data_IF_958155186182
#
_entry.id   IF_958155186182
#
_cell.length_a   1.000
_cell.length_b   1.000
_cell.length_c   1.000
_cell.angle_alpha   90.00
_cell.angle_beta   90.00
_cell.angle_gamma   90.00
#
_symmetry.space_group_name_H-M   'P 1'
#
loop_
_entity.id
_entity.type
_entity.pdbx_description
1 polymer ?
#
# COMPACT_ATOMS: atom_id res chain seq x y z
N UNK A 1 34.47 17.44 -42.89
CA UNK A 1 33.55 18.66 -42.52
C UNK A 1 32.80 18.31 -41.08
N UNK A 2 33.11 19.03 -40.23
CA UNK A 2 32.30 18.86 -39.02
C UNK A 2 31.43 20.13 -39.27
N UNK A 3 30.05 19.13 -38.57
CA UNK A 3 29.21 20.59 -38.58
C UNK A 3 28.74 20.37 -36.82
N UNK A 4 29.21 20.71 -36.08
CA UNK A 4 28.51 21.18 -34.51
C UNK A 4 27.03 21.42 -34.82
N UNK A 5 25.95 20.85 -33.94
CA UNK A 5 24.64 21.27 -33.61
C UNK A 5 24.78 21.49 -32.10
N UNK A 6 24.73 22.87 -31.87
CA UNK A 6 24.81 23.47 -30.43
C UNK A 6 23.46 23.09 -29.60
N UNK A 7 23.50 22.60 -28.51
CA UNK A 7 22.58 22.63 -27.12
C UNK A 7 22.52 23.66 -27.10
N UNK A 8 20.58 24.38 -26.59
CA UNK A 8 20.55 25.64 -26.46
C UNK A 8 19.48 24.68 -25.27
N UNK A 9 19.82 25.15 -24.07
CA UNK A 9 18.97 25.13 -22.78
C UNK A 9 18.23 26.53 -22.07
N UNK A 10 17.14 26.23 -21.94
CA UNK A 10 16.03 27.84 -21.44
C UNK A 10 16.25 27.34 -19.54
N UNK A 11 17.40 28.46 -19.39
CA UNK A 11 17.05 29.62 -17.97
C UNK A 11 16.15 29.12 -17.22
N UNK A 12 17.10 28.49 -15.72
CA UNK A 12 16.45 28.85 -14.54
C UNK A 12 15.76 30.16 -14.54
N UNK A 13 14.35 30.48 -13.84
CA UNK A 13 13.92 31.70 -13.09
C UNK A 13 14.13 31.27 -11.05
N UNK A 14 14.41 31.62 -10.61
CA UNK A 14 14.90 31.83 -9.33
C UNK A 14 13.60 32.97 -9.26
N UNK A 15 12.62 32.46 -8.19
CA UNK A 15 11.81 33.48 -7.36
C UNK A 15 12.15 33.38 -5.96
N UNK A 16 11.79 35.02 -5.35
CA UNK A 16 12.56 35.50 -4.84
C UNK A 16 11.80 35.04 -3.42
N UNK A 17 12.28 35.26 -1.86
CA UNK A 17 11.36 35.24 -1.01
C UNK A 17 11.40 36.80 -0.48
N UNK A 18 9.76 36.78 -0.74
CA UNK A 18 9.50 38.36 0.39
C UNK A 18 8.28 38.22 1.99
N UNK A 19 9.30 38.50 2.63
CA UNK A 19 8.21 38.52 3.48
C UNK A 19 7.75 39.82 3.94
N UNK A 20 6.10 39.36 4.62
CA UNK A 20 5.55 40.58 4.89
C UNK A 20 4.69 40.27 6.48
N UNK A 21 5.08 41.16 7.04
CA UNK A 21 4.30 40.77 8.47
C UNK A 21 3.02 41.39 8.79
N UNK A 22 2.21 40.96 10.23
CA UNK A 22 1.80 41.41 11.23
C UNK A 22 0.45 42.31 10.80
N UNK A 23 -1.05 42.09 10.83
CA UNK A 23 -1.67 42.18 11.91
C UNK A 23 -3.09 41.49 12.00
N UNK A 24 -2.67 41.71 13.79
CA UNK A 24 -3.46 40.88 14.34
C UNK A 24 -5.59 41.06 14.63
N UNK A 25 -5.86 40.42 15.02
CA UNK A 25 -7.02 40.20 15.90
C UNK A 25 -7.76 38.76 16.60
N UNK A 26 -7.48 38.62 17.54
CA UNK A 26 -8.25 37.88 18.70
C UNK A 26 -8.61 36.81 18.34
N UNK A 27 -8.37 36.04 19.79
CA UNK A 27 -8.70 35.12 20.38
C UNK A 27 -9.74 34.32 19.91
N UNK A 28 -9.40 32.72 20.54
CA UNK A 28 -10.76 31.88 20.59
C UNK A 28 -10.05 30.67 20.38
N UNK A 29 -9.65 30.31 22.00
CA UNK A 29 -9.54 29.06 22.44
C UNK A 29 -10.22 27.74 22.01
N UNK A 30 -10.49 26.32 21.59
CA UNK A 30 -10.05 25.19 22.27
C UNK A 30 -9.56 24.43 21.30
N UNK A 31 -8.60 23.68 21.21
CA UNK A 31 -7.69 22.71 22.40
C UNK A 31 -7.62 21.13 21.56
N UNK A 32 -6.86 20.87 20.67
CA UNK A 32 -5.92 20.06 19.99
C UNK A 32 -5.15 19.66 21.02
N UNK A 33 -6.11 17.66 21.17
CA UNK A 33 -5.13 17.00 22.01
C UNK A 33 -4.05 16.26 21.21
N UNK A 34 -2.77 16.52 21.68
CA UNK A 34 -1.53 16.05 21.26
C UNK A 34 -1.40 15.16 22.19
N UNK A 35 -1.70 13.61 21.82
CA UNK A 35 -0.94 12.43 22.40
C UNK A 35 0.41 12.24 22.83
N UNK A 36 0.74 12.70 23.93
CA UNK A 36 2.44 12.33 24.62
C UNK A 36 2.55 11.24 25.21
N UNK A 37 3.45 10.24 24.53
CA UNK A 37 4.19 8.95 25.03
C UNK A 37 4.86 9.36 26.19
N UNK A 38 4.34 8.59 27.36
CA UNK A 38 5.25 9.11 28.95
C UNK A 38 6.02 7.58 28.84
N UNK A 39 7.03 7.67 28.87
CA UNK A 39 8.58 6.94 29.17
C UNK A 39 8.64 6.31 30.79
N UNK A 40 9.04 5.00 30.75
CA UNK A 40 8.68 3.87 31.96
C UNK A 40 9.96 4.66 32.49
N UNK A 41 9.94 5.77 34.30
CA UNK A 41 11.16 5.44 34.67
C UNK A 41 11.06 5.20 36.06
N UNK A 42 12.07 4.15 36.25
CA UNK A 42 11.94 3.54 37.64
C UNK A 42 12.23 4.69 39.01
N UNK A 43 11.37 3.60 39.78
CA UNK A 43 11.41 4.33 41.38
C UNK A 43 11.85 3.02 42.43
N UNK A 44 12.17 2.11 42.18
CA UNK A 44 12.72 1.22 43.44
C UNK A 44 13.11 2.21 44.43
N UNK A 45 12.17 2.21 45.75
CA UNK A 45 11.95 2.79 46.92
C UNK A 45 10.91 3.20 47.47
N UNK A 46 9.80 1.93 47.88
CA UNK A 46 9.35 2.11 49.27
C UNK A 46 9.03 1.01 49.52
N UNK A 47 9.29 0.04 49.82
CA UNK A 47 9.28 -1.26 50.61
C UNK A 47 9.75 -0.95 52.54
N UNK A 48 8.89 -1.41 52.92
CA UNK A 48 8.77 -1.32 54.48
C UNK A 48 8.06 -0.11 55.30
N UNK A 49 7.28 -0.56 55.08
CA UNK A 49 6.32 0.41 56.34
C UNK A 49 4.50 0.16 55.69
N UNK A 50 4.45 -1.39 55.44
CA UNK A 50 3.15 -1.68 54.79
C UNK A 50 3.03 -2.96 55.08
N UNK A 51 2.99 -3.36 56.96
CA UNK A 51 2.59 -5.14 57.30
C UNK A 51 1.60 -4.87 58.48
N UNK A 52 0.89 -3.83 58.76
CA UNK A 52 0.26 -3.89 59.90
C UNK A 52 -1.35 -3.43 59.90
N UNK A 53 -1.78 -2.95 58.68
CA UNK A 53 -2.88 -2.65 58.13
C UNK A 53 -3.58 -3.13 57.03
N UNK A 54 -2.98 -4.63 56.37
CA UNK A 54 -3.78 -5.50 55.21
C UNK A 54 -4.45 -6.40 55.69
N UNK A 55 -4.64 -6.81 56.77
CA UNK A 55 -5.30 -7.89 57.11
C UNK A 55 -6.76 -8.16 57.01
N UNK A 56 -7.40 -6.48 57.45
CA UNK A 56 -8.61 -6.57 57.35
C UNK A 56 -9.46 -5.51 56.47
N UNK A 57 -8.24 -4.85 55.45
CA UNK A 57 -8.76 -4.17 53.73
C UNK A 57 -8.40 -5.09 53.26
N UNK A 58 -7.56 -5.87 52.66
CA UNK A 58 -7.34 -6.57 51.45
C UNK A 58 -8.13 -7.37 50.76
N UNK A 59 -9.66 -7.75 51.72
CA UNK A 59 -10.77 -8.13 50.75
C UNK A 59 -11.13 -7.43 50.29
N UNK A 60 -11.81 -6.34 50.49
CA UNK A 60 -12.53 -5.32 49.55
C UNK A 60 -11.82 -4.65 48.77
N UNK A 61 -10.64 -4.51 48.66
CA UNK A 61 -10.00 -4.11 47.50
C UNK A 61 -9.44 -5.28 46.49
N UNK A 62 -9.32 -6.46 47.38
CA UNK A 62 -8.94 -7.53 46.52
C UNK A 62 -10.42 -7.94 45.28
N UNK A 63 -11.76 -7.79 46.61
CA UNK A 63 -12.94 -8.21 45.23
C UNK A 63 -12.93 -6.67 44.31
N UNK A 64 -12.87 -5.43 44.33
CA UNK A 64 -12.87 -4.23 43.35
C UNK A 64 -11.77 -4.70 42.45
N UNK A 65 -10.69 -5.03 42.65
CA UNK A 65 -10.24 -5.49 41.75
C UNK A 65 -10.41 -6.87 40.52
N UNK A 66 -10.96 -7.65 41.56
CA UNK A 66 -11.59 -8.64 40.96
C UNK A 66 -12.99 -8.34 39.94
N UNK A 67 -13.72 -7.30 40.77
CA UNK A 67 -15.22 -6.76 39.68
C UNK A 67 -14.25 -5.87 38.35
N UNK A 68 -13.36 -5.47 38.51
CA UNK A 68 -13.01 -4.71 37.48
C UNK A 68 -11.76 -5.54 36.69
N UNK A 69 -11.26 -6.73 37.10
CA UNK A 69 -10.94 -7.68 35.93
C UNK A 69 -11.82 -8.34 35.14
N UNK A 70 -13.24 -8.42 35.95
CA UNK A 70 -14.17 -9.15 35.54
C UNK A 70 -14.87 -8.63 34.42
N UNK A 71 -15.06 -7.14 34.50
CA UNK A 71 -15.68 -6.37 33.61
C UNK A 71 -14.73 -5.69 31.96
N UNK A 72 -13.04 -5.90 32.59
CA UNK A 72 -12.66 -5.62 31.21
C UNK A 72 -12.31 -7.31 30.52
N UNK A 73 -12.84 -8.55 31.34
CA UNK A 73 -12.72 -9.34 30.21
C UNK A 73 -14.05 -9.37 29.70
N UNK A 74 -14.93 -8.87 30.41
CA UNK A 74 -16.59 -9.07 30.01
C UNK A 74 -16.10 -7.79 28.33
N UNK A 75 -15.94 -6.73 28.94
CA UNK A 75 -15.84 -5.94 28.01
C UNK A 75 -14.72 -6.66 26.36
N UNK A 76 -13.61 -7.25 26.69
CA UNK A 76 -13.00 -7.86 26.11
C UNK A 76 -13.70 -8.77 24.87
N UNK A 77 -14.26 -9.11 25.85
CA UNK A 77 -15.63 -10.54 25.08
C UNK A 77 -16.50 -9.86 24.20
N UNK A 78 -17.40 -8.69 24.49
CA UNK A 78 -18.00 -8.52 23.76
C UNK A 78 -17.41 -7.62 22.81
N UNK A 79 -16.27 -7.23 23.16
CA UNK A 79 -15.47 -6.36 21.52
C UNK A 79 -14.59 -7.68 20.33
N UNK A 80 -14.29 -8.47 21.62
CA UNK A 80 -14.32 -10.12 20.64
C UNK A 80 -15.35 -10.12 19.34
N UNK A 81 -16.57 -10.61 20.25
CA UNK A 81 -17.37 -11.43 19.90
C UNK A 81 -17.75 -10.48 18.61
N UNK A 82 -18.08 -8.93 18.63
CA UNK A 82 -18.42 -7.78 18.06
C UNK A 82 -17.43 -7.80 16.89
N UNK A 83 -16.13 -8.18 17.14
CA UNK A 83 -14.63 -8.06 15.98
C UNK A 83 -14.95 -9.01 15.19
N UNK A 84 -15.43 -10.85 15.66
CA UNK A 84 -15.58 -11.86 15.02
C UNK A 84 -17.17 -11.80 13.79
N UNK A 85 -18.30 -10.86 14.33
CA UNK A 85 -19.18 -10.67 13.65
C UNK A 85 -18.67 -9.43 12.52
N UNK A 86 -17.51 -8.25 12.64
CA UNK A 86 -17.12 -7.34 11.79
C UNK A 86 -17.35 -8.10 10.71
N UNK A 87 -16.60 -9.37 10.39
CA UNK A 87 -16.47 -9.73 8.58
C UNK A 87 -17.62 -10.10 7.53
N UNK A 88 -18.73 -10.53 8.88
CA UNK A 88 -20.22 -10.83 8.30
C UNK A 88 -20.78 -9.06 8.08
N UNK A 89 -21.15 -8.54 8.81
CA UNK A 89 -21.25 -7.00 8.60
C UNK A 89 -20.36 -6.21 7.60
N UNK A 90 -19.09 -6.69 7.34
CA UNK A 90 -18.32 -6.24 6.54
C UNK A 90 -19.37 -6.70 4.64
N UNK A 91 -18.83 -8.15 5.16
CA UNK A 91 -19.75 -8.44 3.42
C UNK A 91 -21.33 -8.24 3.40
N UNK A 92 -22.21 -8.36 4.52
CA UNK A 92 -23.37 -7.26 3.91
C UNK A 92 -23.42 -5.91 4.04
N UNK A 93 -22.19 -5.02 3.67
CA UNK A 93 -22.29 -3.46 3.62
C UNK A 93 -22.32 -3.89 2.09
N UNK A 94 -23.50 -3.08 0.95
CA UNK A 94 -24.05 -2.93 -0.04
C UNK A 94 -22.32 -2.67 -0.62
N UNK A 95 -21.55 -3.40 -1.61
CA UNK A 95 -20.67 -3.33 -2.40
C UNK A 95 -21.15 -2.15 -2.79
N UNK A 96 -19.94 -1.27 -3.16
CA UNK A 96 -19.75 0.27 -4.16
C UNK A 96 -21.40 -0.02 -4.71
N UNK A 97 -21.85 1.14 -5.04
CA UNK A 97 -22.96 1.70 -5.55
C UNK A 97 -22.33 1.63 -7.11
N UNK A 98 -22.26 0.78 -8.55
CA UNK A 98 -22.17 0.67 -9.35
C UNK A 98 -22.30 1.20 -10.14
N UNK A 99 -22.99 2.44 -10.10
CA UNK A 99 -23.72 3.81 -10.51
C UNK A 99 -23.49 5.17 -9.56
N UNK A 100 -22.98 4.90 -8.48
CA UNK A 100 -22.25 6.06 -7.59
C UNK A 100 -21.33 6.78 -8.19
N UNK A 101 -20.99 8.02 -8.29
CA UNK A 101 -20.25 8.69 -8.23
C UNK A 101 -19.83 9.66 -6.82
N UNK A 102 -18.24 9.10 -6.90
CA UNK A 102 -17.36 9.23 -6.01
C UNK A 102 -16.41 10.65 -5.58
N UNK A 103 -16.79 11.56 -4.82
CA UNK A 103 -16.19 12.61 -4.76
C UNK A 103 -15.26 12.50 -3.93
N UNK A 104 -13.63 12.90 -4.30
CA UNK A 104 -12.66 13.25 -3.22
C UNK A 104 -12.27 15.01 -3.21
N UNK A 105 -12.64 15.66 -3.81
CA UNK A 105 -12.71 17.21 -3.80
C UNK A 105 -14.19 17.86 -4.22
N UNK A 106 -14.39 18.74 -4.19
CA UNK A 106 -15.41 19.39 -4.50
C UNK A 106 -15.44 20.27 -5.85
N UNK A 107 -16.04 19.82 -6.90
CA UNK A 107 -16.09 20.42 -8.16
C UNK A 107 -17.94 20.94 -8.52
N UNK A 108 -17.71 21.74 -9.13
CA UNK A 108 -19.08 22.66 -9.93
C UNK A 108 -19.46 22.27 -11.30
N UNK A 109 -19.81 21.22 -11.57
CA UNK A 109 -20.20 20.36 -12.85
C UNK A 109 -20.95 21.79 -13.94
N UNK A 110 -21.48 22.67 -13.32
CA UNK A 110 -22.31 23.51 -14.00
C UNK A 110 -21.16 24.74 -14.56
N UNK A 111 -20.21 25.23 -14.19
CA UNK A 111 -18.97 25.30 -14.50
C UNK A 111 -17.94 24.81 -15.76
N UNK A 112 -18.42 24.10 -16.00
CA UNK A 112 -17.43 23.03 -17.31
C UNK A 112 -17.94 23.28 -17.93
N UNK A 113 -17.93 23.67 -19.27
CA UNK A 113 -18.03 23.73 -20.61
C UNK A 113 -17.43 22.89 -21.60
N UNK A 114 -16.45 22.23 -21.41
CA UNK A 114 -15.98 21.52 -22.19
C UNK A 114 -15.62 19.71 -21.89
N UNK A 115 -15.86 18.31 -21.75
CA UNK A 115 -15.84 17.03 -21.56
C UNK A 115 -14.86 16.51 -22.38
N UNK A 116 -13.74 15.92 -22.01
CA UNK A 116 -12.82 15.54 -22.66
C UNK A 116 -12.68 14.27 -22.38
N UNK A 117 -13.15 12.47 -23.08
CA UNK A 117 -13.03 11.38 -22.78
C UNK A 117 -11.62 11.18 -23.20
N UNK A 118 -11.37 9.88 -22.14
CA UNK A 118 -10.03 9.08 -22.98
C UNK A 118 -11.01 8.04 -24.09
N UNK A 119 -10.70 6.59 -24.73
CA UNK A 119 -11.26 6.25 -25.19
C UNK A 119 -11.03 4.77 -24.75
N UNK A 120 -9.85 4.23 -24.07
CA UNK A 120 -9.79 2.54 -23.70
C UNK A 120 -10.04 2.75 -22.28
N UNK A 121 -10.48 1.88 -22.37
CA UNK A 121 -11.33 1.73 -20.54
C UNK A 121 -11.85 2.45 -20.29
N UNK A 122 -11.95 3.55 -20.82
CA UNK A 122 -13.47 4.92 -20.68
C UNK A 122 -14.52 4.95 -21.32
N UNK A 123 -14.65 4.77 -22.77
CA UNK A 123 -15.58 4.57 -23.55
C UNK A 123 -15.68 3.18 -24.35
N UNK A 124 -14.49 2.86 -24.61
CA UNK A 124 -14.23 1.49 -25.37
C UNK A 124 -14.15 0.61 -23.41
N UNK A 125 -14.66 -0.45 -23.69
CA UNK A 125 -14.73 -1.55 -22.52
C UNK A 125 -14.37 -3.00 -23.23
N UNK A 126 -13.55 -3.14 -23.09
CA UNK A 126 -12.86 -4.35 -23.46
C UNK A 126 -13.28 -5.64 -22.57
N UNK A 127 -13.54 -6.86 -23.60
CA UNK A 127 -13.85 -8.02 -22.80
C UNK A 127 -12.51 -9.19 -22.19
N UNK A 128 -12.53 -10.09 -21.20
CA UNK A 128 -11.63 -10.47 -20.15
C UNK A 128 -10.34 -11.77 -21.37
N UNK A 129 -10.91 -11.65 -22.96
CA UNK A 129 -10.40 -12.21 -23.81
C UNK A 129 -9.14 -11.18 -24.54
N UNK A 130 -8.95 -10.02 -24.56
CA UNK A 130 -8.25 -8.75 -24.60
C UNK A 130 -7.24 -9.12 -24.14
N UNK A 131 -6.97 -9.66 -22.37
CA UNK A 131 -5.59 -9.81 -21.70
C UNK A 131 -4.83 -11.08 -22.19
N UNK A 132 -5.87 -12.22 -22.36
CA UNK A 132 -5.57 -13.28 -23.02
C UNK A 132 -4.45 -13.01 -24.38
N UNK A 133 -5.35 -12.28 -25.24
CA UNK A 133 -4.78 -12.27 -26.51
C UNK A 133 -3.36 -11.03 -26.32
N UNK A 134 -3.29 -9.88 -25.39
CA UNK A 134 -2.00 -9.22 -25.25
C UNK A 134 -0.99 -10.88 -24.62
N UNK A 135 -1.13 -11.51 -23.66
CA UNK A 135 -0.25 -12.36 -23.18
C UNK A 135 -0.26 -12.84 -24.37
N UNK A 136 -0.92 -13.80 -25.22
CA UNK A 136 -0.15 -14.49 -26.40
C UNK A 136 0.41 -14.16 -27.37
N UNK A 137 0.06 -12.79 -27.38
CA UNK A 137 1.35 -11.87 -28.40
C UNK A 137 2.41 -11.67 -27.74
N UNK A 138 2.74 -11.29 -26.47
CA UNK A 138 3.80 -10.94 -25.85
C UNK A 138 4.48 -12.44 -26.31
N UNK A 139 4.02 -13.28 -25.23
CA UNK A 139 4.66 -15.07 -25.89
C UNK A 139 5.40 -15.09 -26.60
N UNK A 140 4.40 -14.67 -27.78
CA UNK A 140 5.36 -15.15 -29.35
C UNK A 140 6.23 -14.07 -29.93
N UNK A 141 5.70 -12.84 -29.33
CA UNK A 141 6.95 -12.08 -29.62
C UNK A 141 8.36 -12.62 -29.08
N UNK A 142 8.38 -12.60 -27.06
CA UNK A 142 9.21 -12.98 -26.91
C UNK A 142 10.46 -14.26 -27.50
N UNK A 143 9.94 -14.99 -27.52
CA UNK A 143 10.62 -16.83 -28.23
C UNK A 143 10.95 -16.57 -29.55
N UNK A 144 9.56 -15.68 -30.69
CA UNK A 144 10.25 -15.05 -31.72
C UNK A 144 11.61 -14.14 -32.26
N UNK A 145 10.78 -13.40 -31.28
CA UNK A 145 12.11 -12.18 -31.86
C UNK A 145 13.26 -12.25 -30.98
N UNK A 146 13.06 -12.57 -29.45
CA UNK A 146 14.42 -12.46 -28.67
C UNK A 146 14.67 -13.54 -28.16
N UNK A 147 13.97 -15.31 -28.80
CA UNK A 147 14.97 -16.67 -28.61
C UNK A 147 14.58 -16.59 -27.30
N UNK A 148 13.75 -16.51 -26.58
CA UNK A 148 13.62 -17.46 -25.44
C UNK A 148 12.93 -18.78 -25.90
N UNK A 149 13.42 -19.41 -24.81
CA UNK A 149 13.27 -21.31 -24.79
C UNK A 149 11.95 -21.27 -25.18
N UNK A 150 11.32 -21.95 -26.27
CA UNK A 150 10.09 -22.87 -26.50
C UNK A 150 9.20 -23.08 -25.55
N UNK A 151 9.31 -23.36 -24.51
CA UNK A 151 8.41 -23.77 -23.38
C UNK A 151 7.93 -22.76 -23.13
N UNK A 152 8.14 -21.39 -23.16
CA UNK A 152 7.71 -20.16 -22.70
C UNK A 152 6.09 -20.10 -23.52
N UNK A 153 6.18 -20.93 -24.89
CA UNK A 153 4.95 -20.93 -25.37
C UNK A 153 3.77 -21.69 -24.64
N UNK A 154 4.09 -22.52 -23.75
CA UNK A 154 3.09 -23.31 -23.21
C UNK A 154 2.25 -22.92 -22.00
N UNK A 155 2.59 -21.38 -21.51
CA UNK A 155 2.24 -20.35 -20.77
C UNK A 155 1.01 -19.71 -21.06
N UNK A 156 0.28 -20.28 -20.00
CA UNK A 156 -1.03 -19.17 -19.90
C UNK A 156 -1.76 -17.94 -19.11
N UNK A 157 -2.14 -17.13 -19.27
CA UNK A 157 -2.47 -16.40 -18.81
C UNK A 157 -3.36 -16.13 -17.47
N UNK A 158 -3.18 -16.02 -16.26
CA UNK A 158 -4.27 -16.62 -15.14
C UNK A 158 -4.63 -14.59 -14.58
N UNK A 159 -5.90 -14.50 -14.67
CA UNK A 159 -6.14 -13.86 -14.41
C UNK A 159 -6.75 -13.77 -12.60
N UNK A 160 -6.32 -14.41 -12.01
CA UNK A 160 -6.62 -14.47 -9.84
C UNK A 160 -5.15 -14.16 -9.95
N UNK A 161 -4.16 -13.28 -10.54
CA UNK A 161 -3.07 -13.69 -10.15
C UNK A 161 -1.91 -11.85 -10.34
N UNK A 162 -2.36 -11.68 -10.67
CA UNK A 162 -2.24 -9.45 -11.00
C UNK A 162 -3.08 -8.74 -10.46
N UNK A 163 -3.28 -7.52 -9.56
CA UNK A 163 -4.07 -6.95 -9.39
C UNK A 163 -3.36 -5.52 -9.94
N UNK A 164 -4.60 -4.58 -10.02
CA UNK A 164 -3.77 -3.69 -10.24
C UNK A 164 -3.00 -2.16 -9.37
N UNK A 165 -1.94 -1.71 -9.71
CA UNK A 165 -1.67 -0.69 -9.15
C UNK A 165 -0.09 -1.51 -8.45
N UNK A 166 0.33 -2.86 -8.91
CA UNK A 166 1.44 -3.52 -8.35
C UNK A 166 2.88 -2.23 -8.86
N UNK A 167 3.87 -2.89 -8.12
CA UNK A 167 5.24 -2.09 -8.94
C UNK A 167 5.90 -3.09 -9.16
N UNK A 168 6.52 -3.01 -10.30
CA UNK A 168 7.83 -4.22 -10.70
C UNK A 168 8.94 -3.59 -10.55
N UNK A 169 10.19 -3.99 -9.63
CA UNK A 169 11.65 -3.78 -9.55
C UNK A 169 12.22 -4.54 -10.85
N UNK A 170 12.64 -3.60 -11.54
CA UNK A 170 13.57 -4.30 -12.62
C UNK A 170 14.82 -4.86 -12.15
N UNK A 171 15.05 -4.04 -11.31
CA UNK A 171 17.04 -4.65 -10.51
C UNK A 171 16.69 -5.92 -9.73
N UNK A 172 15.77 -6.41 -8.96
CA UNK A 172 15.54 -7.28 -7.85
C UNK A 172 14.36 -8.12 -8.66
N UNK A 173 13.85 -8.07 -9.88
CA UNK A 173 12.74 -8.90 -10.33
C UNK A 173 11.49 -9.57 -9.53
N UNK A 174 10.75 -8.38 -8.58
CA UNK A 174 10.13 -8.81 -7.77
C UNK A 174 8.78 -7.32 -8.04
N UNK A 175 7.38 -8.41 -7.91
CA UNK A 175 6.37 -7.79 -8.06
C UNK A 175 5.89 -7.11 -7.07
N UNK A 176 5.74 -6.44 -6.51
CA UNK A 176 5.35 -5.67 -5.32
C UNK A 176 4.01 -4.57 -5.02
N UNK A 177 3.24 -4.77 -4.41
CA UNK A 177 2.27 -4.11 -3.57
C UNK A 177 2.89 -2.45 -2.58
N UNK A 178 2.39 -1.50 -2.66
CA UNK A 178 2.69 -0.23 -2.06
C UNK A 178 2.15 -0.02 -1.32
N UNK A 179 2.33 0.72 0.12
CA UNK A 179 1.00 1.35 0.71
C UNK A 179 1.38 2.86 0.35
N UNK A 180 0.35 3.65 0.90
CA UNK A 180 0.44 5.38 0.51
C UNK A 180 1.64 5.73 1.16
N UNK A 181 1.97 5.00 2.15
CA UNK A 181 3.80 5.18 2.48
C UNK A 181 4.85 5.01 1.91
N UNK A 182 4.32 4.29 0.21
CA UNK A 182 5.63 3.60 0.11
C UNK A 182 6.72 1.85 0.73
N UNK A 183 5.99 1.90 1.87
CA UNK A 183 6.27 0.79 1.96
C UNK A 183 5.90 -0.53 1.73
N UNK A 184 6.56 -1.77 1.48
CA UNK A 184 5.92 -2.68 1.10
C UNK A 184 4.76 -3.27 1.76
N UNK A 185 3.96 -3.73 1.33
CA UNK A 185 2.69 -5.13 2.00
C UNK A 185 3.54 -6.31 1.96
N UNK A 186 3.62 -6.90 3.76
CA UNK A 186 3.79 -8.26 3.95
C UNK A 186 3.26 -9.50 3.14
N UNK A 187 2.25 -9.16 2.63
CA UNK A 187 1.50 -10.18 1.93
C UNK A 187 1.39 -9.64 0.36
N UNK A 188 2.04 -8.70 0.05
CA UNK A 188 1.79 -8.24 -1.14
C UNK A 188 3.42 -8.43 -2.03
N UNK A 189 4.48 -8.55 -1.65
CA UNK A 189 5.80 -9.06 -2.45
C UNK A 189 6.04 -10.36 -2.77
N UNK A 190 6.39 -10.38 -4.57
CA UNK A 190 6.15 -11.61 -4.86
C UNK A 190 7.32 -11.64 -5.92
N UNK A 191 8.31 -12.62 -6.01
CA UNK A 191 9.26 -12.92 -6.81
C UNK A 191 9.05 -14.11 -8.06
N UNK A 192 8.62 -13.96 -9.24
CA UNK A 192 7.98 -14.84 -10.04
C UNK A 192 6.78 -15.20 -9.08
N UNK A 193 6.24 -16.42 -9.54
CA UNK A 193 5.10 -16.63 -8.52
C UNK A 193 5.15 -16.90 -7.21
N UNK A 194 6.42 -17.04 -6.42
CA UNK A 194 6.63 -17.64 -5.38
C UNK A 194 6.77 -15.85 -4.40
N UNK A 195 5.34 -16.06 -3.30
CA UNK A 195 5.47 -15.49 -2.56
C UNK A 195 6.46 -15.02 -1.01
N UNK A 196 6.92 -13.56 -1.38
CA UNK A 196 8.19 -13.50 -0.26
C UNK A 196 8.13 -13.13 0.87
N UNK A 197 8.51 -13.90 2.11
CA UNK A 197 8.52 -13.93 3.24
C UNK A 197 9.08 -12.78 3.72
N UNK A 198 8.84 -12.24 4.91
CA UNK A 198 9.05 -11.07 5.69
C UNK A 198 10.88 -10.66 5.43
N UNK A 199 10.99 -12.23 5.85
CA UNK A 199 12.69 -11.79 6.71
C UNK A 199 13.39 -11.74 4.80
N UNK A 200 12.89 -12.39 3.88
CA UNK A 200 13.69 -12.07 2.28
C UNK A 200 13.51 -10.74 1.83
N UNK A 201 12.30 -10.33 1.83
CA UNK A 201 11.77 -8.86 1.51
C UNK A 201 12.85 -8.03 2.87
N UNK A 202 13.11 -8.40 3.76
CA UNK A 202 14.15 -7.47 4.97
C UNK A 202 15.54 -8.01 4.33
N UNK A 203 16.10 -9.00 4.04
CA UNK A 203 17.07 -8.96 3.48
C UNK A 203 17.27 -8.57 1.52
N UNK A 204 16.46 -8.53 1.08
CA UNK A 204 16.32 -7.85 -0.62
C UNK A 204 16.45 -6.37 -0.43
N UNK A 205 15.81 -5.89 0.90
CA UNK A 205 15.66 -4.19 0.54
C UNK A 205 16.19 -3.60 1.89
N UNK A 206 16.79 -4.68 2.73
CA UNK A 206 17.12 -3.65 4.05
C UNK A 206 15.88 -3.50 4.69
N UNK A 207 15.04 -2.68 4.26
CA UNK A 207 13.92 -2.56 5.04
C UNK A 207 12.59 -2.34 3.99
N UNK A 208 11.53 -2.43 4.74
CA UNK A 208 10.23 -2.85 3.90
C UNK A 208 10.00 -0.81 3.43
N UNK A 209 10.39 -0.29 3.82
CA UNK A 209 10.26 1.04 3.24
C UNK A 209 11.17 1.49 1.93
N UNK A 210 10.28 1.83 0.61
CA UNK A 210 11.38 2.19 -0.35
C UNK A 210 11.22 3.64 -0.75
N UNK A 211 12.59 3.73 -0.12
CA UNK A 211 13.24 5.34 -0.64
C UNK A 211 13.10 6.16 -1.80
N UNK A 212 12.57 7.46 -1.71
CA UNK A 212 12.30 8.03 -2.74
C UNK A 212 13.04 7.72 -4.16
N UNK A 213 14.54 7.68 -4.34
CA UNK A 213 15.13 7.64 -5.32
C UNK A 213 14.95 6.22 -5.70
N UNK A 214 15.00 4.96 -4.66
CA UNK A 214 14.31 3.20 -5.19
C UNK A 214 12.78 3.48 -5.67
N UNK A 215 12.15 4.27 -5.73
CA UNK A 215 10.80 4.25 -6.22
C UNK A 215 10.69 4.92 -7.25
N UNK A 216 11.78 5.47 -7.92
CA UNK A 216 11.70 6.33 -9.12
C UNK A 216 12.19 4.76 -10.68
N UNK A 217 12.98 3.91 -9.71
CA UNK A 217 13.28 2.56 -10.41
C UNK A 217 12.32 1.88 -10.56
N UNK A 218 11.25 1.74 -9.83
CA UNK A 218 9.99 0.86 -9.83
C UNK A 218 9.45 1.17 -11.48
N UNK A 219 9.17 0.03 -11.81
CA UNK A 219 8.01 0.29 -12.76
C UNK A 219 6.22 0.41 -12.27
N UNK A 220 5.54 1.44 -12.33
CA UNK A 220 4.04 1.23 -11.86
C UNK A 220 3.34 0.99 -13.14
N UNK A 221 2.86 -0.16 -12.76
CA UNK A 221 1.64 -1.26 -13.39
C UNK A 221 0.55 -0.67 -13.09
N UNK A 222 -0.26 0.33 -13.50
CA UNK A 222 -1.43 1.15 -12.97
C UNK A 222 -2.19 0.90 -13.91
N UNK A 223 -2.20 0.50 -15.33
CA UNK A 223 -3.66 0.42 -16.18
C UNK A 223 -3.79 -0.73 -16.40
N UNK A 224 -5.34 -1.34 -17.38
CA UNK A 224 -5.52 -2.26 -16.85
C UNK A 224 -5.07 -3.52 -18.22
N UNK A 225 -4.38 -3.09 -19.37
CA UNK A 225 -3.48 -3.59 -19.92
C UNK A 225 -2.43 -4.58 -18.98
N UNK A 226 -1.46 -3.83 -17.96
CA UNK A 226 -0.67 -4.14 -17.07
C UNK A 226 -1.01 -5.58 -16.79
N UNK A 227 -2.21 -5.77 -16.50
CA UNK A 227 -2.48 -7.54 -15.83
C UNK A 227 -1.75 -8.73 -16.42
N UNK A 228 -1.97 -8.35 -17.78
CA UNK A 228 -1.06 -9.69 -18.77
C UNK A 228 0.38 -9.26 -18.52
N UNK A 229 0.84 -7.73 -18.28
CA UNK A 229 2.59 -7.82 -18.30
C UNK A 229 2.96 -8.29 -16.93
N UNK A 230 2.54 -8.04 -16.17
CA UNK A 230 2.76 -8.61 -14.90
C UNK A 230 2.34 -10.22 -14.28
N UNK A 231 1.14 -10.88 -14.75
CA UNK A 231 1.32 -12.01 -15.31
C UNK A 231 2.44 -12.57 -16.11
N UNK A 232 3.14 -11.94 -17.05
CA UNK A 232 3.88 -12.38 -17.99
C UNK A 232 5.07 -12.38 -17.13
N UNK A 233 5.57 -11.44 -16.71
CA UNK A 233 6.79 -10.98 -15.61
C UNK A 233 6.88 -11.83 -14.65
N UNK A 234 5.76 -12.55 -14.37
CA UNK A 234 5.98 -13.51 -13.28
C UNK A 234 6.09 -14.85 -13.67
N UNK A 235 5.66 -15.40 -14.42
CA UNK A 235 5.41 -16.46 -15.37
C UNK A 235 7.02 -16.91 -15.47
N UNK A 236 7.26 -15.89 -16.94
CA UNK A 236 8.77 -15.92 -16.86
C UNK A 236 9.84 -16.19 -16.05
N UNK A 237 9.96 -15.33 -14.90
CA UNK A 237 10.78 -14.91 -13.60
C UNK A 237 10.74 -16.22 -13.07
N UNK A 238 9.29 -17.06 -12.69
CA UNK A 238 9.35 -18.29 -11.85
C UNK A 238 9.68 -19.69 -13.28
N UNK A 239 10.07 -19.52 -14.73
CA UNK A 239 10.48 -20.47 -15.01
C UNK A 239 11.79 -20.09 -15.35
N UNK A 240 12.58 -18.99 -14.95
CA UNK A 240 14.07 -19.06 -14.85
C UNK A 240 14.72 -19.53 -13.35
N UNK A 241 13.48 -19.52 -12.28
CA UNK A 241 13.77 -19.93 -11.15
C UNK A 241 13.72 -21.26 -10.87
N UNK A 242 12.79 -21.92 -11.48
CA UNK A 242 12.43 -23.43 -11.33
C UNK A 242 13.41 -24.00 -12.17
N UNK A 243 14.03 -23.21 -13.90
CA UNK A 243 15.24 -24.06 -14.16
C UNK A 243 16.58 -23.65 -13.94
N UNK A 244 16.89 -23.52 -12.16
CA UNK A 244 18.17 -23.11 -12.27
C UNK A 244 19.43 -24.15 -12.91
N UNK A 245 20.26 -23.65 -13.06
CA UNK A 245 21.34 -24.17 -13.46
C UNK A 245 22.36 -24.19 -12.51
#
# INVERSE_FOLDING_TARGET
MATLRRLIQPFRSSLLRTSFSHYGCKEGFIGGSCRRYSNIASSEQKILKLEDQERLSANANDSLFEEEITKIREEYNVAKEKFLKIPDALKQMPKMNPKGVYVNKNMRLDSIQVYGFDYDYTLAHYSSNLQSLIYDLAKQHLVNEFKYPDTCLEFKHDPSFPIRGLYYDKSKGCLMNLDFFGSIELDGCYYGRGKLSRKEIDDMYGTRHIGRDQARELVPLMDFFCFSEACFIADIMQHFVDAKF
#
